data_IF_289372703848
#
_entry.id   IF_289372703848
#
_cell.length_a   1.000
_cell.length_b   1.000
_cell.length_c   1.000
_cell.angle_alpha   90.00
_cell.angle_beta   90.00
_cell.angle_gamma   90.00
#
_symmetry.space_group_name_H-M   'P 1'
#
loop_
_entity.id
_entity.type
_entity.pdbx_description
1 polymer ?
#
# COMPACT_ATOMS: atom_id res chain seq x y z
N UNK A 1 10.70 -12.21 4.80
CA UNK A 1 11.20 -10.89 4.08
C UNK A 1 12.16 -11.13 2.73
N UNK A 2 11.89 -12.09 1.72
CA UNK A 2 12.85 -12.06 0.74
C UNK A 2 12.31 -10.81 0.01
N UNK A 3 11.40 -9.59 -0.51
CA UNK A 3 11.15 -9.11 -1.11
C UNK A 3 11.55 -7.32 -0.72
N UNK A 4 11.63 -7.56 0.61
CA UNK A 4 12.43 -6.23 1.23
C UNK A 4 13.96 -6.61 0.72
N UNK A 5 14.37 -7.37 0.93
CA UNK A 5 16.20 -7.84 0.36
C UNK A 5 16.10 -7.79 -1.13
N UNK A 6 15.34 -8.06 -1.81
CA UNK A 6 15.97 -8.02 -3.10
C UNK A 6 14.94 -6.44 -3.93
N UNK A 7 14.15 -5.37 -3.13
CA UNK A 7 14.09 -4.17 -3.15
C UNK A 7 15.25 -3.31 -2.57
N UNK A 8 15.94 -3.95 -1.63
CA UNK A 8 17.29 -2.65 -1.32
C UNK A 8 18.39 -3.27 -2.37
N UNK A 9 18.72 -4.41 -2.25
CA UNK A 9 19.40 -4.88 -3.18
C UNK A 9 19.62 -4.49 -5.11
N UNK A 10 18.00 -3.88 -5.37
CA UNK A 10 17.95 -3.82 -6.70
C UNK A 10 18.20 -2.09 -6.82
N UNK A 11 18.09 -1.56 -5.63
CA UNK A 11 18.06 -0.05 -5.51
C UNK A 11 19.70 0.22 -4.97
N UNK A 12 20.42 -0.73 -4.60
CA UNK A 12 22.02 -0.49 -4.64
C UNK A 12 22.61 -0.80 -5.82
N UNK A 13 22.00 -2.19 -6.79
CA UNK A 13 22.50 -1.88 -8.10
C UNK A 13 22.19 -1.04 -8.93
N UNK A 14 21.18 -0.62 -8.86
CA UNK A 14 20.87 0.88 -9.40
C UNK A 14 21.39 2.23 -9.16
N UNK A 15 21.67 1.96 -8.49
CA UNK A 15 22.93 3.20 -7.47
C UNK A 15 24.42 3.15 -7.91
N UNK A 16 24.43 1.81 -7.85
CA UNK A 16 25.89 1.27 -8.49
C UNK A 16 26.12 1.94 -9.59
N UNK A 17 26.52 2.87 -10.06
CA UNK A 17 26.59 3.63 -11.42
C UNK A 17 27.48 2.16 -12.34
N UNK A 18 28.52 1.29 -11.60
CA UNK A 18 28.98 0.56 -12.92
C UNK A 18 28.41 -0.61 -13.33
N UNK A 19 27.08 -1.25 -12.97
CA UNK A 19 26.24 -1.67 -13.62
C UNK A 19 25.10 -1.74 -14.24
N UNK A 20 25.78 -1.29 -15.47
CA UNK A 20 24.27 -0.63 -16.49
C UNK A 20 23.44 -1.88 -17.07
N UNK A 21 23.12 -2.86 -16.04
CA UNK A 21 22.21 -3.98 -16.77
C UNK A 21 20.63 -3.07 -16.61
N UNK A 22 21.00 -2.42 -14.98
CA UNK A 22 19.16 -2.42 -15.21
C UNK A 22 19.06 -0.97 -15.63
N UNK A 23 18.30 -0.47 -16.79
CA UNK A 23 18.10 0.58 -17.65
C UNK A 23 16.29 0.74 -17.62
N UNK A 24 15.92 1.43 -18.21
CA UNK A 24 14.68 1.61 -18.30
C UNK A 24 13.96 1.02 -19.42
N UNK A 25 14.34 0.29 -20.23
CA UNK A 25 13.64 -0.89 -20.78
C UNK A 25 13.75 -2.12 -20.08
N UNK A 26 14.56 -2.69 -19.49
CA UNK A 26 14.71 -3.63 -18.37
C UNK A 26 13.75 -3.22 -17.24
N UNK A 27 13.73 -2.09 -16.77
CA UNK A 27 12.67 -1.85 -15.82
C UNK A 27 10.92 -1.95 -16.09
N UNK A 28 11.16 -1.40 -17.62
CA UNK A 28 9.46 -1.63 -18.21
C UNK A 28 9.21 -3.08 -18.06
N UNK A 29 10.06 -4.04 -18.75
CA UNK A 29 10.18 -5.56 -18.61
C UNK A 29 9.22 -6.27 -17.42
N UNK A 30 10.47 -5.68 -16.48
CA UNK A 30 10.15 -5.81 -15.01
C UNK A 30 9.27 -5.79 -14.49
N UNK A 31 8.17 -4.04 -14.78
CA UNK A 31 7.00 -3.84 -14.31
C UNK A 31 5.95 -5.10 -14.96
N UNK A 32 6.23 -5.75 -16.36
CA UNK A 32 5.10 -6.49 -16.78
C UNK A 32 5.37 -7.75 -16.05
N UNK A 33 6.49 -8.29 -16.14
CA UNK A 33 6.89 -9.58 -15.46
C UNK A 33 6.75 -9.88 -13.87
N UNK A 34 6.45 -8.62 -13.11
CA UNK A 34 5.86 -8.59 -11.98
C UNK A 34 4.53 -8.59 -11.47
N UNK A 35 3.83 -8.29 -13.06
CA UNK A 35 2.15 -8.48 -13.07
C UNK A 35 1.90 -9.78 -13.09
N UNK A 36 2.62 -10.57 -14.14
CA UNK A 36 2.25 -12.13 -14.09
C UNK A 36 2.86 -12.95 -12.93
N UNK A 37 3.88 -12.45 -12.31
CA UNK A 37 4.32 -13.20 -11.09
C UNK A 37 3.10 -13.04 -9.85
N UNK A 38 2.75 -11.80 -9.66
CA UNK A 38 1.77 -11.38 -8.57
C UNK A 38 0.10 -11.72 -8.92
N UNK A 39 0.25 -12.30 -10.18
CA UNK A 39 -1.43 -12.63 -10.79
C UNK A 39 -1.81 -14.07 -10.28
N UNK A 40 -0.90 -14.92 -9.91
CA UNK A 40 -1.18 -16.05 -9.29
C UNK A 40 -1.44 -15.78 -7.21
N UNK A 41 -0.43 -15.44 -6.96
CA UNK A 41 -0.73 -13.90 -5.74
C UNK A 41 -1.89 -13.33 -5.10
N UNK A 42 -2.49 -12.87 -6.22
CA UNK A 42 -3.77 -12.08 -6.29
C UNK A 42 -5.34 -12.98 -6.39
N UNK A 43 -5.11 -13.93 -7.35
CA UNK A 43 -6.15 -15.57 -7.28
C UNK A 43 -6.27 -15.99 -6.13
N UNK A 44 -4.98 -16.35 -5.75
CA UNK A 44 -4.77 -16.66 -4.22
C UNK A 44 -5.79 -16.30 -2.95
N UNK A 45 -5.29 -15.17 -2.75
CA UNK A 45 -5.85 -14.04 -2.30
C UNK A 45 -7.52 -13.77 -2.28
N UNK A 46 -7.43 -13.82 -3.81
CA UNK A 46 -8.85 -13.23 -3.73
C UNK A 46 -10.26 -14.52 -3.39
N UNK A 47 -9.34 -16.22 -4.22
CA UNK A 47 -10.18 -17.54 -3.01
C UNK A 47 -10.20 -17.75 -1.32
N UNK A 48 -8.87 -16.93 -0.86
CA UNK A 48 -8.96 -16.95 0.61
C UNK A 48 -9.83 -16.11 0.89
N UNK A 49 -9.95 -15.09 0.07
CA UNK A 49 -11.07 -13.29 1.18
C UNK A 49 -12.15 -13.87 0.87
N UNK A 50 -12.70 -14.57 -0.58
CA UNK A 50 -13.69 -15.35 -0.23
C UNK A 50 -14.45 -15.92 0.14
N UNK A 51 -13.69 -17.32 0.71
CA UNK A 51 -13.81 -18.14 1.58
C UNK A 51 -13.69 -17.38 3.03
N UNK A 52 -13.36 -16.12 3.92
CA UNK A 52 -13.19 -15.51 4.77
C UNK A 52 -14.39 -14.75 5.14
N UNK A 53 -15.30 -14.93 3.77
CA UNK A 53 -16.66 -13.84 3.84
C UNK A 53 -17.80 -14.19 5.40
N UNK A 54 -17.40 -15.14 5.63
CA UNK A 54 -18.61 -15.60 7.34
C UNK A 54 -17.44 -15.05 8.63
N UNK A 55 -15.81 -15.49 8.17
CA UNK A 55 -15.32 -14.78 9.03
C UNK A 55 -16.08 -13.10 8.98
N UNK A 56 -16.15 -12.39 8.38
CA UNK A 56 -15.98 -10.95 8.18
C UNK A 56 -17.26 -10.33 8.62
N UNK A 57 -18.67 -11.28 8.16
CA UNK A 57 -20.09 -11.34 8.86
C UNK A 57 -19.88 -11.47 10.25
N UNK A 58 -19.32 -12.53 10.70
CA UNK A 58 -18.70 -12.64 12.58
C UNK A 58 -18.15 -11.69 13.13
N UNK A 59 -17.26 -10.69 12.45
CA UNK A 59 -16.69 -9.76 12.77
C UNK A 59 -16.92 -8.75 13.85
N UNK A 60 -16.89 -8.29 14.67
CA UNK A 60 -17.51 -7.49 15.82
C UNK A 60 -17.34 -6.10 15.19
N UNK A 61 -18.58 -4.80 15.28
CA UNK A 61 -18.75 -3.78 15.07
C UNK A 61 -17.54 -2.90 15.18
N UNK A 62 -16.78 -3.19 16.44
CA UNK A 62 -15.62 -2.06 16.79
C UNK A 62 -14.44 -2.50 15.48
N UNK A 63 -14.21 -3.77 14.98
CA UNK A 63 -13.24 -3.70 14.07
C UNK A 63 -13.23 -4.01 12.30
N UNK A 64 -15.30 -3.57 12.05
CA UNK A 64 -15.50 -3.27 11.01
C UNK A 64 -15.66 -1.36 11.09
N UNK A 65 -15.84 -0.93 12.04
CA UNK A 65 -15.05 0.52 11.61
C UNK A 65 -13.67 0.83 12.13
N UNK A 66 -12.76 -0.40 12.81
CA UNK A 66 -10.92 -0.19 12.78
C UNK A 66 -10.90 0.13 11.35
N UNK A 67 -11.49 -0.95 10.71
CA UNK A 67 -10.90 -0.81 9.35
C UNK A 67 -11.83 0.33 8.52
N UNK A 68 -13.09 0.76 8.75
CA UNK A 68 -13.79 2.26 8.10
C UNK A 68 -12.80 2.91 8.25
N UNK A 69 -11.84 3.18 9.52
CA UNK A 69 -11.01 4.44 10.07
C UNK A 69 -9.70 4.70 9.18
N UNK A 70 -9.65 3.31 7.87
CA UNK A 70 -8.66 3.46 7.23
C UNK A 70 -9.01 4.21 5.78
N UNK A 71 -10.35 4.40 5.76
CA UNK A 71 -10.34 5.53 4.79
C UNK A 71 -10.61 6.76 5.39
N UNK A 72 -10.24 7.17 6.43
CA UNK A 72 -9.54 8.36 6.70
C UNK A 72 -8.24 8.76 6.94
N UNK A 73 -7.53 7.68 6.11
CA UNK A 73 -6.32 8.25 5.18
C UNK A 73 -6.48 9.11 3.91
N UNK A 74 -7.15 8.90 3.17
CA UNK A 74 -7.45 9.52 1.90
C UNK A 74 -7.89 11.02 2.13
N UNK A 75 -8.14 11.27 3.29
CA UNK A 75 -8.57 12.97 2.97
C UNK A 75 -7.13 13.48 3.76
N UNK A 76 -6.04 12.58 3.84
CA UNK A 76 -4.84 13.66 4.61
C UNK A 76 -3.59 13.17 3.33
N UNK A 77 -3.86 11.92 2.96
CA UNK A 77 -2.71 11.37 1.54
C UNK A 77 -3.57 12.48 0.17
N UNK A 78 -4.54 12.65 -0.03
CA UNK A 78 -5.10 12.91 -1.39
C UNK A 78 -4.58 14.14 -1.81
N UNK A 79 -4.64 15.48 -0.43
CA UNK A 79 -4.92 16.41 -0.73
C UNK A 79 -2.88 17.00 -0.65
N UNK A 80 -1.97 15.85 0.21
CA UNK A 80 -0.94 16.12 -0.07
C UNK A 80 -0.03 15.71 -1.31
N UNK A 81 -0.61 14.80 -2.15
CA UNK A 81 -0.51 14.30 -3.33
C UNK A 81 -0.62 15.00 -4.42
N UNK A 82 -1.80 15.91 -4.48
CA UNK A 82 -2.33 16.96 -5.35
C UNK A 82 -1.11 17.94 -4.98
N UNK A 83 -0.97 18.56 -3.78
CA UNK A 83 -0.09 19.76 -3.68
C UNK A 83 1.73 19.27 -4.10
N UNK A 84 2.10 17.98 -4.30
CA UNK A 84 3.33 17.28 -4.78
C UNK A 84 3.14 17.25 -6.29
N UNK A 85 1.67 17.78 -7.16
CA UNK A 85 1.83 18.13 -8.48
C UNK A 85 1.69 16.79 -9.61
N UNK A 86 1.20 15.65 -8.17
CA UNK A 86 0.69 14.54 -9.17
C UNK A 86 -1.05 15.04 -9.78
N UNK A 87 -1.22 14.08 -10.66
CA UNK A 87 -2.58 14.14 -10.91
C UNK A 87 -3.41 12.78 -10.69
N UNK A 88 -3.65 11.99 -12.10
CA UNK A 88 -4.50 10.85 -12.19
C UNK A 88 -3.92 9.49 -11.43
N UNK A 89 -2.78 9.71 -11.03
CA UNK A 89 -1.73 8.92 -10.15
C UNK A 89 -2.40 9.27 -8.74
N UNK A 90 -2.90 9.90 -8.14
CA UNK A 90 -2.98 10.12 -6.87
C UNK A 90 -3.96 9.34 -6.57
N UNK A 91 -4.81 9.06 -7.37
CA UNK A 91 -6.58 8.36 -6.82
C UNK A 91 -5.99 6.32 -6.95
N UNK A 92 -5.01 6.24 -7.54
CA UNK A 92 -3.82 4.98 -7.78
C UNK A 92 -3.19 4.86 -5.95
N UNK A 93 -2.56 6.14 -5.98
CA UNK A 93 -1.66 6.82 -4.83
C UNK A 93 -2.11 6.42 -3.21
N UNK A 94 -3.39 6.76 -3.17
CA UNK A 94 -4.08 7.18 -2.28
C UNK A 94 -5.57 6.56 -1.96
N UNK A 95 -6.14 5.84 -2.63
CA UNK A 95 -7.31 5.36 -2.31
C UNK A 95 -7.35 3.66 -1.61
N UNK A 96 -5.81 4.15 -0.91
CA UNK A 96 -5.53 2.67 -0.19
C UNK A 96 -4.13 2.75 0.52
N UNK A 97 -3.84 1.70 1.20
CA UNK A 97 -2.43 1.21 1.50
C UNK A 97 -1.80 1.03 0.66
N UNK A 98 -2.27 0.92 -0.51
CA UNK A 98 -1.19 0.18 -1.89
C UNK A 98 -0.60 -1.33 -1.60
N UNK A 99 -1.69 -2.45 -1.69
CA UNK A 99 -1.01 -3.90 -1.11
C UNK A 99 -0.97 -4.66 -2.66
N UNK A 100 -1.04 -5.24 -2.45
CA UNK A 100 -0.93 -6.69 -3.86
C UNK A 100 -2.46 -6.80 -4.42
N UNK A 101 -3.60 -7.15 -3.11
CA UNK A 101 -4.94 -7.20 -3.54
C UNK A 101 -5.05 -5.85 -4.38
N UNK A 102 -5.14 -4.31 -3.71
CA UNK A 102 -5.06 -3.37 -4.34
C UNK A 102 -4.31 -2.61 -5.52
N UNK A 103 -3.53 -3.30 -6.04
CA UNK A 103 -2.92 -3.44 -7.19
C UNK A 103 -3.47 -3.95 -8.21
N UNK A 104 -4.11 -5.48 -7.85
CA UNK A 104 -5.09 -5.97 -8.91
C UNK A 104 -6.27 -4.99 -9.29
N UNK A 105 -7.09 -4.58 -7.88
CA UNK A 105 -7.96 -3.99 -8.12
C UNK A 105 -8.00 -2.69 -9.09
N UNK A 106 -6.97 -1.94 -9.00
CA UNK A 106 -6.78 -0.81 -10.04
C UNK A 106 -6.04 -1.17 -11.17
N UNK A 107 -5.78 -2.45 -11.31
CA UNK A 107 -5.22 -2.57 -12.81
C UNK A 107 -6.42 -2.73 -13.61
N UNK A 108 -7.41 -3.81 -13.03
CA UNK A 108 -8.74 -4.49 -13.35
C UNK A 108 -9.63 -3.60 -13.28
N UNK A 109 -9.40 -2.23 -12.95
CA UNK A 109 -10.46 -0.89 -12.96
C UNK A 109 -10.30 -0.50 -14.07
N UNK A 110 -9.09 0.20 -13.73
CA UNK A 110 -8.13 1.29 -14.90
C UNK A 110 -7.37 1.14 -16.09
N UNK A 111 -7.05 -0.30 -15.78
CA UNK A 111 -5.92 -1.01 -16.77
C UNK A 111 -4.10 -0.64 -16.46
N UNK A 112 -4.06 -1.77 -17.27
CA UNK A 112 -2.30 -1.83 -16.65
C UNK A 112 -1.51 -0.26 -16.88
N UNK A 113 -1.46 0.00 -17.93
CA UNK A 113 -0.69 1.54 -18.84
C UNK A 113 -1.48 3.05 -18.63
N UNK A 114 -2.45 2.69 -17.19
CA UNK A 114 -3.26 3.99 -16.62
C UNK A 114 -2.41 4.54 -15.53
N UNK A 115 -2.47 5.72 -15.68
CA UNK A 115 -1.73 6.89 -14.47
C UNK A 115 -1.86 6.20 -13.17
N UNK A 116 -3.16 5.92 -12.81
CA UNK A 116 -3.99 4.94 -11.38
C UNK A 116 -2.73 3.80 -11.30
N UNK A 117 -2.64 2.77 -11.93
CA UNK A 117 -1.73 1.80 -12.00
C UNK A 117 -0.34 2.51 -11.74
N UNK A 118 0.08 3.04 -12.52
CA UNK A 118 1.50 3.68 -12.16
C UNK A 118 1.46 4.33 -10.61
N UNK A 119 0.70 4.77 -10.19
CA UNK A 119 0.72 5.45 -8.41
C UNK A 119 0.65 4.61 -7.65
N UNK A 120 -0.55 3.30 -8.20
CA UNK A 120 -0.54 2.46 -6.86
C UNK A 120 0.86 1.64 -6.33
N UNK A 121 1.60 1.24 -8.01
CA UNK A 121 2.54 0.65 -8.28
C UNK A 121 3.69 1.68 -7.31
N UNK A 122 3.85 2.67 -7.65
CA UNK A 122 4.56 3.62 -6.65
C UNK A 122 4.83 3.74 -5.28
N UNK A 123 3.79 3.50 -4.73
CA UNK A 123 3.17 3.71 -3.17
C UNK A 123 3.47 2.11 -2.84
N UNK A 124 3.12 1.38 -3.45
CA UNK A 124 3.60 -0.69 -3.24
C UNK A 124 5.19 -0.72 -3.20
N UNK A 125 5.66 -0.02 -4.28
CA UNK A 125 7.13 0.11 -3.82
C UNK A 125 7.82 0.73 -2.70
N UNK A 126 8.31 2.18 -3.14
CA UNK A 126 8.02 2.92 -2.33
C UNK A 126 7.79 2.83 -0.70
N UNK A 127 6.35 2.27 -0.49
CA UNK A 127 5.60 2.51 0.76
C UNK A 127 6.27 1.18 1.57
N UNK A 128 6.18 -0.10 0.86
CA UNK A 128 6.79 -1.14 1.60
C UNK A 128 8.18 -0.93 1.75
N UNK A 129 8.86 -0.14 1.41
CA UNK A 129 10.09 0.18 1.99
C UNK A 129 10.50 1.12 3.11
N UNK A 130 9.89 1.82 2.86
CA UNK A 130 9.99 2.96 3.63
C UNK A 130 8.88 3.14 5.26
N UNK A 131 7.63 3.03 4.49
CA UNK A 131 6.66 2.30 5.25
C UNK A 131 7.10 1.37 6.16
N UNK A 132 7.84 0.38 6.14
CA UNK A 132 7.92 -0.48 7.19
C UNK A 132 9.01 -0.07 7.94
N UNK A 133 10.28 0.43 7.54
CA UNK A 133 11.05 1.29 8.49
C UNK A 133 10.26 2.00 9.37
N UNK A 134 9.48 2.93 9.17
CA UNK A 134 8.81 4.04 9.58
C UNK A 134 7.49 3.50 10.63
N UNK A 135 6.77 2.45 10.18
CA UNK A 135 5.90 2.00 11.25
C UNK A 135 6.59 1.30 12.37
N UNK A 136 7.50 0.60 12.54
CA UNK A 136 8.34 0.08 13.35
C UNK A 136 8.69 1.29 14.55
N UNK A 137 9.41 2.21 13.44
CA UNK A 137 9.57 3.41 15.05
C UNK A 137 8.40 4.13 15.34
N UNK A 138 7.26 4.23 14.38
CA UNK A 138 5.99 5.10 14.73
C UNK A 138 4.98 4.18 15.86
N UNK A 139 5.08 2.82 15.92
CA UNK A 139 4.61 2.17 17.00
C UNK A 139 5.69 2.12 18.07
N UNK A 140 6.74 2.39 18.10
CA UNK A 140 7.62 2.29 19.49
C UNK A 140 7.23 3.60 20.38
N UNK A 141 7.17 4.87 18.99
CA UNK A 141 6.81 6.18 19.70
C UNK A 141 5.28 6.14 20.33
N UNK A 142 4.45 5.46 19.59
CA UNK A 142 2.89 5.59 20.18
C UNK A 142 3.20 4.66 21.15
N UNK A 143 3.87 3.59 21.44
CA UNK A 143 3.43 2.80 22.69
C UNK A 143 4.31 2.78 23.95
N UNK A 144 4.93 3.97 23.77
CA UNK A 144 5.71 5.23 25.02
C UNK A 144 5.08 6.26 25.50
N UNK A 145 3.86 6.94 24.38
CA UNK A 145 3.31 8.01 24.53
C UNK A 145 1.95 8.15 24.74
N UNK A 146 1.16 6.95 23.74
CA UNK A 146 -0.10 6.94 24.25
C UNK A 146 -0.28 5.92 25.39
N UNK A 147 -1.38 6.42 26.60
CA UNK A 147 -1.81 5.41 27.41
C UNK A 147 -2.89 4.16 26.66
N UNK A 148 -2.76 3.14 25.63
CA UNK A 148 -3.57 2.84 25.56
C UNK A 148 -3.19 1.24 25.78
N UNK A 149 -4.12 0.33 25.78
CA UNK A 149 -3.74 -0.88 25.85
C UNK A 149 -2.68 -1.41 24.69
N UNK A 150 -2.02 -2.57 25.58
CA UNK A 150 -0.99 -3.46 24.11
C UNK A 150 -1.97 -3.93 23.11
N UNK A 151 -3.17 -4.81 23.24
CA UNK A 151 -3.92 -5.32 22.66
C UNK A 151 -4.68 -4.55 21.37
N UNK A 152 -5.10 -3.28 22.13
CA UNK A 152 -5.73 -1.98 21.14
C UNK A 152 -4.48 -2.03 19.94
N UNK A 153 -3.44 -1.69 20.38
CA UNK A 153 -2.23 -1.25 19.34
C UNK A 153 -1.42 -2.72 18.73
N UNK A 154 -1.84 -3.87 19.20
CA UNK A 154 -1.54 -4.74 18.07
C UNK A 154 -2.91 -4.68 17.24
N UNK A 155 -3.96 -4.45 17.58
CA UNK A 155 -4.68 -4.69 16.83
C UNK A 155 -4.70 -3.64 15.60
N UNK A 156 -4.53 -2.25 15.58
CA UNK A 156 -4.37 -1.22 14.84
C UNK A 156 -2.40 -1.59 13.98
N UNK A 157 -1.53 -3.05 14.83
CA UNK A 157 -0.59 -3.18 13.66
C UNK A 157 -0.92 -3.79 12.64
N UNK A 158 -2.37 -4.26 12.50
CA UNK A 158 -2.91 -5.27 11.24
C UNK A 158 -3.17 -4.28 10.36
N UNK A 159 -2.31 -3.94 9.10
CA UNK A 159 -2.63 -3.11 8.15
C UNK A 159 -2.97 -3.48 7.24
N UNK A 160 -3.20 -5.45 7.22
CA UNK A 160 -3.23 -6.25 5.89
C UNK A 160 -1.84 -6.69 5.13
N UNK A 161 -0.82 -6.35 5.45
CA UNK A 161 0.63 -6.24 5.15
C UNK A 161 1.33 -6.95 6.06
N UNK A 162 1.91 -8.79 5.19
CA UNK A 162 2.53 -9.19 6.06
C UNK A 162 3.53 -8.71 6.63
N UNK A 163 4.89 -8.02 5.96
CA UNK A 163 6.07 -7.55 6.40
C UNK A 163 5.78 -6.46 7.54
N UNK A 164 4.34 -5.69 6.71
CA UNK A 164 4.72 -4.28 7.96
C UNK A 164 4.09 -4.56 9.48
N UNK A 165 3.06 -5.23 9.29
CA UNK A 165 2.71 -5.94 10.31
C UNK A 165 3.82 -6.44 11.60
N UNK A 166 4.65 -7.13 10.68
CA UNK A 166 5.48 -8.00 11.38
C UNK A 166 6.83 -6.85 12.38
N UNK A 167 6.92 -5.75 11.40
CA UNK A 167 7.93 -4.71 11.80
C UNK A 167 7.01 -3.93 12.75
N UNK A 168 5.47 -3.55 12.86
CA UNK A 168 4.97 -2.60 13.81
C UNK A 168 4.91 -3.56 15.06
N UNK A 169 4.62 -4.68 14.89
CA UNK A 169 4.65 -5.86 16.17
C UNK A 169 5.68 -5.63 16.68
N UNK A 170 6.82 -6.21 16.03
CA UNK A 170 7.99 -6.65 16.83
C UNK A 170 8.34 -4.85 18.36
N UNK A 171 8.63 -3.95 18.19
CA UNK A 171 8.15 -3.50 19.64
C UNK A 171 7.57 -3.57 20.43
N UNK A 172 6.25 -3.85 20.02
CA UNK A 172 5.30 -3.89 21.24
C UNK A 172 5.38 -5.33 21.83
N UNK A 173 5.98 -6.37 21.38
CA UNK A 173 6.45 -7.71 21.94
C UNK A 173 7.59 -7.80 22.59
N UNK A 174 8.56 -7.05 21.93
CA UNK A 174 9.99 -6.27 23.26
C UNK A 174 9.14 -5.27 24.21
N UNK A 175 8.36 -4.83 24.38
CA UNK A 175 7.90 -3.47 25.24
C UNK A 175 6.82 -4.77 26.37
N UNK A 176 6.12 -5.34 25.83
CA UNK A 176 5.62 -5.89 26.35
C UNK A 176 5.73 -7.59 26.72
N UNK A 177 6.77 -8.13 26.93
CA UNK A 177 7.03 -9.62 26.96
C UNK A 177 6.16 -10.89 27.14
N UNK A 178 5.66 -10.33 28.33
CA UNK A 178 4.86 -11.24 29.02
C UNK A 178 3.32 -11.86 28.03
N UNK A 179 3.01 -10.39 26.77
CA UNK A 179 1.87 -10.53 26.14
C UNK A 179 1.90 -11.07 24.96
N UNK A 180 3.66 -11.27 24.69
CA UNK A 180 3.97 -11.39 23.41
C UNK A 180 2.78 -12.68 22.31
N UNK A 181 2.54 -13.21 22.69
CA UNK A 181 1.56 -14.32 21.80
C UNK A 181 0.24 -13.79 21.63
N UNK A 182 -0.29 -12.97 22.83
CA UNK A 182 -1.80 -12.22 22.14
C UNK A 182 -1.38 -11.10 21.29
N UNK A 183 -0.28 -10.56 21.77
CA UNK A 183 -0.02 -9.42 20.82
C UNK A 183 0.03 -9.83 19.21
N UNK A 184 0.95 -10.55 19.29
CA UNK A 184 0.87 -11.69 17.77
C UNK A 184 -0.42 -12.27 17.37
N UNK A 185 -1.74 -12.52 18.31
CA UNK A 185 -2.16 -13.34 17.39
C UNK A 185 -3.29 -12.21 17.27
N UNK A 186 -3.55 -11.07 18.04
CA UNK A 186 -4.55 -9.96 17.94
C UNK A 186 -3.88 -9.06 16.45
N UNK A 187 -2.55 -8.68 16.38
CA UNK A 187 -1.77 -8.17 15.06
C UNK A 187 -2.23 -9.28 13.85
N UNK A 188 -2.20 -10.28 14.13
CA UNK A 188 -2.34 -11.70 12.93
C UNK A 188 -3.91 -11.14 12.45
N UNK A 189 -4.92 -11.78 13.57
CA UNK A 189 -6.03 -11.46 13.54
C UNK A 189 -6.88 -10.30 12.63
N UNK A 190 -5.98 -8.98 13.43
CA UNK A 190 -6.97 -7.82 12.74
C UNK A 190 -5.90 -7.19 11.10
N UNK A 191 -5.07 -8.36 11.12
CA UNK A 191 -4.04 -7.92 9.18
C UNK A 191 -4.89 -8.86 8.54
N UNK A 192 -5.24 -10.16 8.85
CA UNK A 192 -6.14 -11.03 7.70
C UNK A 192 -7.39 -10.02 7.85
N UNK A 193 -8.43 -9.57 8.40
CA UNK A 193 -9.37 -9.29 8.68
C UNK A 193 -9.12 -7.74 7.18
N UNK A 194 -8.10 -6.63 7.95
CA UNK A 194 -7.86 -5.96 6.99
C UNK A 194 -7.70 -6.40 5.25
N UNK A 195 -7.16 -7.46 5.33
CA UNK A 195 -6.85 -7.91 3.82
C UNK A 195 -8.09 -8.27 3.15
N UNK A 196 -9.07 -9.02 3.65
CA UNK A 196 -10.20 -9.46 2.98
C UNK A 196 -11.40 -8.38 3.49
N UNK A 197 -11.68 -7.87 4.15
CA UNK A 197 -12.45 -6.75 4.21
C UNK A 197 -11.81 -5.35 3.27
N UNK A 198 -10.51 -5.24 3.49
CA UNK A 198 -9.81 -4.00 2.18
C UNK A 198 -10.28 -4.29 0.91
N UNK A 199 -10.39 -5.60 0.60
CA UNK A 199 -10.63 -5.83 -1.19
C UNK A 199 -11.85 -5.22 -1.14
N UNK A 200 -13.28 -5.42 -0.29
CA UNK A 200 -14.72 -5.07 -0.35
C UNK A 200 -14.51 -3.53 -0.21
N UNK A 201 -14.16 -2.98 0.93
CA UNK A 201 -14.07 -1.45 1.32
C UNK A 201 -13.25 -0.57 0.05
N UNK A 202 -12.36 -0.87 -0.12
CA UNK A 202 -11.49 -0.68 -1.56
C UNK A 202 -12.27 -0.19 -2.47
N UNK A 203 -13.25 -1.50 -3.24
CA UNK A 203 -13.62 -1.47 -4.24
C UNK A 203 -15.11 -0.41 -4.18
N UNK A 204 -16.10 -0.96 -3.23
CA UNK A 204 -17.00 -0.12 -3.19
C UNK A 204 -17.42 1.54 -2.38
N UNK A 205 -16.09 1.51 -1.36
CA UNK A 205 -15.71 2.91 -0.65
C UNK A 205 -14.59 3.95 -0.64
N UNK A 206 -13.47 3.15 -0.58
CA UNK A 206 -12.04 4.20 -0.84
C UNK A 206 -12.26 4.19 -2.16
N UNK A 207 -12.48 3.71 -3.31
CA UNK A 207 -12.05 4.04 -4.89
C UNK A 207 -12.98 4.91 -4.92
N UNK A 208 -14.56 5.16 -5.07
CA UNK A 208 -15.29 6.25 -5.51
C UNK A 208 -15.16 6.73 -4.76
N UNK A 209 -15.26 7.59 -2.87
CA UNK A 209 -14.26 8.21 -2.56
C UNK A 209 -13.26 9.05 -2.89
N UNK A 210 -12.28 8.47 -3.12
CA UNK A 210 -10.81 9.29 -3.83
C UNK A 210 -11.36 9.69 -5.66
N UNK A 211 -12.19 9.33 -6.08
CA UNK A 211 -12.28 10.05 -7.38
C UNK A 211 -13.43 11.02 -6.96
N UNK A 212 -13.93 10.80 -6.11
CA UNK A 212 -15.13 11.96 -5.89
C UNK A 212 -14.38 13.23 -5.51
N UNK A 213 -13.69 12.83 -4.52
CA UNK A 213 -12.33 14.21 -3.51
C UNK A 213 -12.03 14.19 -4.23
N UNK A 214 -10.97 14.10 -5.38
CA UNK A 214 -10.10 14.30 -6.80
C UNK A 214 -11.16 15.32 -7.30
N UNK A 215 -11.76 15.07 -8.36
CA UNK A 215 -13.01 16.29 -8.29
C UNK A 215 -13.11 17.28 -7.93
N UNK A 216 -13.13 16.98 -6.97
CA UNK A 216 -13.47 18.69 -5.97
C UNK A 216 -12.29 19.34 -5.74
N UNK A 217 -10.91 18.28 -5.21
CA UNK A 217 -9.81 19.01 -4.66
C UNK A 217 -9.00 19.32 -5.91
N UNK A 218 -8.96 18.27 -6.87
CA UNK A 218 -7.77 18.73 -7.96
C UNK A 218 -8.11 20.06 -8.44
N UNK A 219 -9.00 20.51 -8.64
CA UNK A 219 -9.20 21.80 -9.74
C UNK A 219 -8.91 23.35 -8.47
N UNK A 220 -8.62 23.27 -7.18
CA UNK A 220 -8.88 23.85 -5.85
C UNK A 220 -7.05 24.26 -5.41
N UNK A 221 -6.58 22.65 -5.46
CA UNK A 221 -5.26 22.77 -4.99
C UNK A 221 -4.48 21.82 -5.78
N UNK A 222 -4.59 21.13 -6.80
CA UNK A 222 -3.87 20.76 -8.15
C UNK A 222 -2.89 21.36 -8.54
N UNK A 223 -1.41 21.58 -8.08
CA UNK A 223 -0.29 22.28 -9.26
C UNK A 223 -0.43 21.61 -10.54
N UNK A 224 -0.25 22.12 -11.22
CA UNK A 224 0.35 21.63 -12.55
C UNK A 224 1.57 21.23 -12.57
N UNK A 225 1.97 19.87 -12.79
CA UNK A 225 3.91 19.60 -12.97
C UNK A 225 3.97 19.42 -14.30
N UNK A 226 4.86 20.18 -14.73
CA UNK A 226 5.57 20.12 -16.20
C UNK A 226 5.80 18.16 -15.95
N UNK A 227 5.53 17.27 -17.06
CA UNK A 227 5.57 16.26 -17.01
C UNK A 227 7.15 16.24 -18.47
N UNK A 228 8.62 16.31 -17.32
CA UNK A 228 9.52 16.14 -18.36
C UNK A 228 9.86 15.77 -19.26
N UNK A 229 10.08 16.20 -20.87
CA UNK A 229 9.80 16.10 -22.18
C UNK A 229 10.94 15.06 -22.27
N UNK A 230 11.52 14.25 -21.60
CA UNK A 230 12.51 13.62 -22.45
C UNK A 230 11.68 11.99 -22.77
N UNK A 231 10.63 11.94 -22.53
CA UNK A 231 9.62 11.00 -23.50
C UNK A 231 9.19 11.64 -24.48
N UNK A 232 9.06 12.65 -25.20
CA UNK A 232 9.16 12.67 -26.52
C UNK A 232 10.10 12.73 -27.72
N UNK A 233 11.39 13.20 -26.81
CA UNK A 233 12.65 12.58 -27.76
C UNK A 233 12.78 11.65 -28.51
N UNK A 234 12.41 10.24 -27.42
CA UNK A 234 12.60 8.28 -27.93
C UNK A 234 11.95 8.29 -28.59
N UNK A 235 10.05 9.34 -29.00
CA UNK A 235 9.39 8.50 -30.35
C UNK A 235 10.12 9.02 -31.44
N UNK A 236 10.66 10.17 -31.04
CA UNK A 236 10.62 10.85 -32.76
C UNK A 236 11.92 10.31 -32.81
N UNK A 237 12.87 9.65 -32.52
CA UNK A 237 13.85 8.91 -32.77
C UNK A 237 13.55 7.47 -33.47
N UNK A 238 12.36 7.20 -33.55
CA UNK A 238 11.80 5.76 -34.51
C UNK A 238 10.94 6.01 -35.27
N UNK A 239 10.74 6.98 -35.61
CA UNK A 239 9.85 7.14 -36.73
C UNK A 239 10.93 8.08 -38.20
#
# INVERSE_FOLDING_TARGET
MPLLYAMIIGLALYLLKPFKIVGKKQSKVAQGAMLVFIGPLIAKLAISSGQSIHIILQVGPALLLQELGNLGTIFLALPVALLLGFKRETIGMTSSICREPNLGIIIDKYGFDSDEARGVLTVFVIGTMIGTIFISFLVSIIASVLPLHPYAMAMACGIGSASMNAAAVSPLVHMYPALATNIEAFAGCSNLISFCFGIYECILLSIPLTEFLYKHLEPIIGREYEKDDETKEEVQKWN
#
